data_IF_252103664403
#
_entry.id   IF_252103664403
#
_cell.length_a   1.000
_cell.length_b   1.000
_cell.length_c   1.000
_cell.angle_alpha   90.00
_cell.angle_beta   90.00
_cell.angle_gamma   90.00
#
_symmetry.space_group_name_H-M   'P 1'
#
loop_
_entity.id
_entity.type
_entity.pdbx_description
1 polymer ?
#
# COMPACT_ATOMS: atom_id res chain seq x y z
N UNK A 1 -16.47 7.24 12.69
CA UNK A 1 -15.56 7.92 13.49
C UNK A 1 -14.37 7.32 12.37
N UNK A 2 -13.42 8.42 12.29
CA UNK A 2 -12.03 7.63 11.25
C UNK A 2 -11.05 7.16 11.80
N UNK A 3 -10.40 5.93 11.23
CA UNK A 3 -9.63 5.43 12.25
C UNK A 3 -8.27 5.28 11.10
N UNK A 4 -7.14 4.67 11.45
CA UNK A 4 -6.32 4.27 10.63
C UNK A 4 -6.12 2.50 11.37
N UNK A 5 -6.12 1.85 10.80
CA UNK A 5 -6.22 -0.20 10.77
C UNK A 5 -5.55 -0.73 9.90
N UNK A 6 -4.79 -1.66 11.01
CA UNK A 6 -3.99 -2.81 10.02
C UNK A 6 -4.68 -3.79 8.97
N UNK A 7 -4.84 -3.73 8.36
CA UNK A 7 -5.08 -4.58 7.20
C UNK A 7 -5.48 -6.41 7.58
N UNK A 8 -6.43 -6.40 7.82
CA UNK A 8 -6.68 -7.65 7.93
C UNK A 8 -8.11 -8.50 7.25
N UNK A 9 -8.16 -9.94 7.49
CA UNK A 9 -8.89 -10.23 6.58
C UNK A 9 -10.53 -9.79 6.56
N UNK A 10 -10.94 -9.34 8.11
CA UNK A 10 -12.57 -9.05 8.02
C UNK A 10 -12.71 -7.19 7.37
N UNK A 11 -11.35 -6.90 7.03
CA UNK A 11 -11.84 -5.53 6.34
C UNK A 11 -11.32 -5.75 4.58
N UNK A 12 -10.74 -6.94 3.87
CA UNK A 12 -10.51 -7.25 2.71
C UNK A 12 -11.50 -7.18 1.88
N UNK A 13 -13.01 -7.43 2.44
CA UNK A 13 -13.93 -7.57 1.14
C UNK A 13 -14.53 -6.19 0.81
N UNK A 14 -14.41 -5.13 2.00
CA UNK A 14 -14.36 -3.77 1.22
C UNK A 14 -13.26 -3.04 0.95
N UNK A 15 -12.12 -3.13 1.38
CA UNK A 15 -10.66 -2.51 0.26
C UNK A 15 -11.37 -3.17 -1.22
N UNK A 16 -11.46 -4.59 -1.37
CA UNK A 16 -11.27 -5.06 -2.30
C UNK A 16 -12.24 -4.71 -3.55
N UNK A 17 -14.23 -4.13 -2.85
CA UNK A 17 -14.93 -3.25 -3.42
C UNK A 17 -14.44 -2.11 -3.94
N UNK A 18 -12.91 -1.41 -3.16
CA UNK A 18 -12.57 -0.20 -3.83
C UNK A 18 -11.77 0.05 -4.82
N UNK A 19 -11.25 -1.56 -5.26
CA UNK A 19 -10.31 -1.50 -6.34
C UNK A 19 -10.90 -1.89 -7.39
N UNK A 20 -12.10 -2.76 -6.94
CA UNK A 20 -12.83 -3.19 -8.12
C UNK A 20 -14.15 -2.13 -8.98
N UNK A 21 -14.10 -0.84 -8.10
CA UNK A 21 -14.62 0.08 -8.50
C UNK A 21 -13.87 1.63 -9.05
N UNK A 22 -12.50 0.97 -9.61
CA UNK A 22 -11.56 1.81 -10.28
C UNK A 22 -10.85 2.49 -9.51
N UNK A 23 -10.49 2.44 -8.06
CA UNK A 23 -9.52 3.16 -7.23
C UNK A 23 -8.11 2.88 -7.28
N UNK A 24 -7.49 3.62 -6.80
CA UNK A 24 -5.95 3.24 -6.26
C UNK A 24 -5.42 3.82 -5.36
N UNK A 25 -4.43 3.32 -4.61
CA UNK A 25 -4.22 2.94 -3.48
C UNK A 25 -2.73 3.83 -4.32
N UNK A 26 -2.55 3.67 -4.84
CA UNK A 26 -0.58 4.28 -5.38
C UNK A 26 -1.84 5.46 -7.15
N UNK A 27 -0.90 6.60 -6.76
CA UNK A 27 -1.35 7.49 -7.44
C UNK A 27 -0.34 7.61 -8.39
N UNK A 28 0.30 6.90 -8.84
CA UNK A 28 1.34 7.31 -9.49
C UNK A 28 1.45 5.91 -10.82
N UNK A 29 1.26 4.51 -10.28
CA UNK A 29 0.71 3.63 -11.26
C UNK A 29 -0.86 3.53 -11.72
N UNK A 30 -1.26 3.53 -10.54
CA UNK A 30 -2.94 3.92 -10.88
C UNK A 30 -3.65 2.32 -11.25
N UNK A 31 -3.83 1.90 -12.37
CA UNK A 31 -4.82 0.69 -13.15
C UNK A 31 -3.66 0.17 -12.96
N UNK A 32 -2.67 -0.19 -13.15
CA UNK A 32 -1.59 -1.37 -13.28
C UNK A 32 -1.56 -1.94 -11.72
N UNK A 33 -1.60 -0.89 -10.59
CA UNK A 33 -1.17 -1.54 -9.21
C UNK A 33 -2.31 -1.66 -8.86
N UNK A 34 -3.39 -1.47 -9.17
CA UNK A 34 -4.62 -2.08 -8.53
C UNK A 34 -5.26 -3.46 -9.19
N UNK A 35 -4.62 -3.71 -10.42
CA UNK A 35 -4.81 -5.00 -10.66
C UNK A 35 -4.28 -5.81 -10.53
N UNK A 36 -2.50 -5.65 -10.04
CA UNK A 36 -1.84 -6.19 -9.40
C UNK A 36 -2.15 -6.80 -7.93
N UNK A 37 -2.64 -5.72 -7.54
CA UNK A 37 -3.48 -6.16 -6.23
C UNK A 37 -4.71 -6.89 -6.32
N UNK A 38 -5.50 -6.83 -6.67
CA UNK A 38 -6.83 -7.70 -7.13
C UNK A 38 -6.35 -8.80 -7.25
N UNK A 39 -5.02 -9.19 -8.74
CA UNK A 39 -4.39 -11.08 -8.17
C UNK A 39 -3.81 -10.97 -7.39
N UNK A 40 -2.88 -10.47 -6.59
CA UNK A 40 -2.19 -10.63 -5.52
C UNK A 40 -3.53 -11.24 -4.24
N UNK A 41 -4.68 -10.63 -4.60
CA UNK A 41 -5.82 -10.90 -3.28
C UNK A 41 -6.09 -12.62 -3.58
N UNK A 42 -7.02 -12.48 -4.90
CA UNK A 42 -7.33 -13.63 -5.24
C UNK A 42 -6.27 -14.76 -5.26
N UNK A 43 -4.84 -14.84 -5.39
CA UNK A 43 -3.64 -15.66 -5.38
C UNK A 43 -3.46 -15.97 -3.85
N UNK A 44 -3.45 -15.06 -3.17
CA UNK A 44 -3.30 -15.38 -1.99
C UNK A 44 -3.68 -14.23 -0.42
N UNK A 45 -4.98 -14.13 -0.40
CA UNK A 45 -5.06 -13.39 0.76
C UNK A 45 -4.37 -13.04 1.98
N UNK A 46 -4.19 -13.79 2.96
CA UNK A 46 -3.54 -13.89 3.61
C UNK A 46 -1.71 -13.33 3.30
N UNK A 47 -1.15 -14.30 2.15
CA UNK A 47 -0.03 -13.00 1.95
C UNK A 47 0.31 -11.89 1.50
N UNK A 48 -1.31 -11.39 0.53
CA UNK A 48 -1.39 -9.83 0.26
C UNK A 48 -1.20 -9.31 1.63
N UNK A 49 -1.52 -9.93 2.42
CA UNK A 49 -2.15 -8.81 4.20
C UNK A 49 -0.94 -8.44 4.75
N UNK A 50 0.03 -9.83 5.00
CA UNK A 50 1.69 -10.00 5.47
C UNK A 50 2.21 -9.50 4.88
N UNK A 51 2.53 -8.59 3.08
CA UNK A 51 3.47 -8.33 2.29
C UNK A 51 2.70 -6.40 2.68
N UNK A 52 1.48 -6.31 3.18
CA UNK A 52 1.59 -4.92 3.54
C UNK A 52 1.80 -4.49 4.96
N UNK A 53 3.13 -5.44 5.76
CA UNK A 53 3.66 -5.08 7.12
C UNK A 53 5.08 -5.79 7.31
N UNK A 54 5.88 -4.88 6.50
CA UNK A 54 7.12 -5.41 6.27
C UNK A 54 7.96 -4.02 6.48
N UNK A 55 8.05 -4.02 8.54
CA UNK A 55 8.93 -2.90 8.91
C UNK A 55 10.54 -3.37 8.82
N UNK A 56 10.91 -3.93 8.25
CA UNK A 56 12.24 -4.75 8.62
C UNK A 56 12.90 -4.67 7.38
N UNK A 57 11.61 -4.58 5.99
CA UNK A 57 12.18 -4.58 4.77
C UNK A 57 12.45 -5.97 4.04
N UNK A 58 12.14 -6.83 4.46
CA UNK A 58 12.32 -8.51 4.28
C UNK A 58 11.58 -8.83 2.54
N UNK A 59 10.49 -7.56 2.08
CA UNK A 59 9.97 -8.10 0.90
C UNK A 59 11.20 -7.91 -0.37
N UNK A 60 10.83 -8.65 -1.67
CA UNK A 60 11.79 -8.91 -2.66
C UNK A 60 11.92 -6.77 -2.87
N UNK A 61 13.12 -7.21 -3.64
CA UNK A 61 13.44 -5.71 -4.71
C UNK A 61 12.09 -5.17 -5.09
N UNK A 62 12.72 -3.86 -5.45
CA UNK A 62 11.62 -2.94 -6.03
C UNK A 62 12.95 -2.74 -7.36
N UNK A 63 12.10 -3.20 -8.47
CA UNK A 63 12.77 -2.70 -10.12
C UNK A 63 12.29 -1.03 -10.15
N UNK A 64 13.70 -0.53 -10.73
CA UNK A 64 13.15 1.27 -10.67
C UNK A 64 12.77 0.91 -12.51
N UNK A 65 12.02 2.60 -12.81
CA UNK A 65 12.10 2.78 -14.32
C UNK A 65 13.29 2.43 -15.50
N UNK A 66 14.55 2.37 -14.85
CA UNK A 66 15.75 2.32 -15.34
C UNK A 66 15.92 0.96 -15.85
N UNK A 67 15.41 -0.22 -14.81
CA UNK A 67 15.13 -1.86 -14.66
C UNK A 67 16.46 -1.79 -13.64
N UNK A 68 17.01 -1.10 -13.27
CA UNK A 68 17.75 -1.48 -11.94
C UNK A 68 17.05 -1.36 -10.92
N UNK A 69 17.65 -2.83 -9.77
CA UNK A 69 17.03 -3.04 -8.62
C UNK A 69 16.99 -2.48 -7.24
N UNK A 70 16.49 -2.19 -6.45
CA UNK A 70 17.07 -1.37 -5.09
C UNK A 70 16.58 -2.55 -4.16
N UNK A 71 17.19 -2.16 -3.08
CA UNK A 71 16.59 -2.60 -1.37
C UNK A 71 14.84 -2.70 -1.22
N UNK A 72 14.16 -2.91 -0.62
CA UNK A 72 12.77 -2.35 0.01
C UNK A 72 13.36 -1.55 0.96
N UNK A 73 12.86 -0.57 1.13
CA UNK A 73 12.44 0.08 2.15
C UNK A 73 12.12 -0.24 3.33
N UNK A 74 12.20 -0.53 4.74
CA UNK A 74 11.01 -1.15 5.84
C UNK A 74 10.04 0.27 5.82
N UNK A 75 8.57 -0.61 6.10
CA UNK A 75 7.82 -0.16 5.63
C UNK A 75 6.47 -0.68 5.88
N UNK A 76 4.90 -0.24 6.21
CA UNK A 76 4.04 -0.50 6.08
C UNK A 76 2.51 0.47 5.67
N UNK A 77 1.44 -0.38 5.36
CA UNK A 77 0.65 -0.09 4.85
C UNK A 77 -0.46 0.08 5.93
N UNK A 78 -1.47 1.21 6.26
CA UNK A 78 -2.52 0.53 7.18
C UNK A 78 -3.73 1.39 5.96
N UNK A 79 -5.30 1.17 6.55
CA UNK A 79 -5.82 1.68 5.79
C UNK A 79 -7.18 2.52 6.64
N UNK A 80 -7.01 3.68 5.70
CA UNK A 80 -7.86 4.36 6.19
C UNK A 80 -9.56 4.05 6.42
N UNK A 81 -10.34 4.24 7.22
CA UNK A 81 -11.12 3.64 8.03
C UNK A 81 -12.59 4.42 8.31
N UNK A 82 -13.74 4.29 7.69
CA UNK A 82 -15.08 5.06 8.63
C UNK A 82 -16.18 4.06 8.83
N UNK A 83 -15.97 3.21 8.57
CA UNK A 83 -17.35 1.22 8.51
C UNK A 83 -16.78 0.80 7.10
N UNK A 84 -15.68 1.51 6.58
CA UNK A 84 -15.66 0.75 5.45
C UNK A 84 -14.13 1.41 4.61
N UNK A 85 -14.02 0.57 3.70
CA UNK A 85 -12.55 1.19 2.81
C UNK A 85 -13.03 2.66 2.65
N UNK A 86 -11.95 3.69 3.34
CA UNK A 86 -12.40 4.92 2.59
C UNK A 86 -11.01 5.45 2.11
N UNK A 87 -9.81 4.70 2.42
CA UNK A 87 -8.10 4.89 1.66
C UNK A 87 -7.44 3.64 2.23
N UNK A 88 -5.99 4.37 1.76
CA UNK A 88 -4.90 3.51 2.18
C UNK A 88 -3.62 4.80 2.52
N UNK A 89 -2.92 4.25 3.43
CA UNK A 89 -1.62 5.54 3.62
C UNK A 89 -0.50 4.38 4.59
N UNK A 90 0.57 5.08 3.42
CA UNK A 90 1.91 3.98 3.74
C UNK A 90 2.59 4.79 4.68
N UNK A 91 3.24 3.89 5.49
CA UNK A 91 4.92 5.05 6.01
C UNK A 91 5.99 4.14 5.44
N UNK A 92 7.29 4.64 4.99
CA UNK A 92 8.36 3.92 5.09
C UNK A 92 9.83 4.92 5.36
N UNK A 93 10.43 4.08 6.50
CA UNK A 93 12.13 4.95 6.73
C UNK A 93 13.39 3.98 5.60
N UNK A 94 14.12 4.81 6.48
CA UNK A 94 15.94 4.00 6.54
C UNK A 94 15.90 4.45 8.27
N UNK A 95 16.43 2.70 8.10
CA UNK A 95 17.30 2.93 9.56
C UNK A 95 18.57 3.80 9.88
N UNK A 96 18.00 4.45 11.09
CA UNK A 96 19.26 5.62 11.85
C UNK A 96 18.84 6.86 10.89
N UNK A 97 18.18 6.99 9.85
CA UNK A 97 17.80 7.69 9.48
C UNK A 97 16.78 9.00 8.90
N UNK A 98 16.22 10.26 9.21
CA UNK A 98 15.23 10.85 8.45
C UNK A 98 15.39 11.08 6.96
N UNK A 99 16.80 11.18 6.45
CA UNK A 99 17.01 10.96 4.78
C UNK A 99 15.94 9.46 3.79
N UNK A 100 15.86 10.30 3.11
CA UNK A 100 15.45 9.24 2.62
C UNK A 100 16.07 8.94 0.92
N UNK A 101 16.39 7.65 0.30
CA UNK A 101 16.84 7.70 -1.17
C UNK A 101 16.42 8.52 -2.06
N UNK A 102 17.30 9.28 -2.84
CA UNK A 102 16.62 10.19 -3.88
C UNK A 102 15.65 9.78 -5.02
N UNK A 103 14.95 8.39 -5.48
CA UNK A 103 14.27 7.73 -5.61
C UNK A 103 12.94 7.48 -5.19
N UNK A 104 12.64 8.31 -3.79
CA UNK A 104 12.07 8.08 -2.56
C UNK A 104 11.28 9.52 -2.58
N UNK A 105 10.00 9.61 -3.11
CA UNK A 105 9.12 11.06 -2.95
C UNK A 105 8.60 11.52 -1.72
N UNK A 106 8.99 10.22 -0.51
CA UNK A 106 8.96 10.98 0.49
C UNK A 106 8.33 9.94 1.67
N UNK A 107 8.51 9.95 2.93
CA UNK A 107 8.16 9.00 4.22
C UNK A 107 6.86 8.22 4.07
N UNK A 108 5.83 9.40 3.83
CA UNK A 108 4.09 9.22 3.96
C UNK A 108 3.80 9.25 2.37
N UNK A 109 2.62 8.26 2.09
CA UNK A 109 2.03 8.40 0.76
C UNK A 109 0.75 8.01 1.50
N UNK A 110 0.16 8.47 0.98
CA UNK A 110 -1.70 8.12 0.79
C UNK A 110 -2.73 8.88 0.07
N UNK A 111 -3.86 7.62 -0.39
CA UNK A 111 -4.68 8.32 -1.09
C UNK A 111 -5.98 8.01 -0.41
N UNK A 112 -7.04 8.54 -0.68
CA UNK A 112 -8.51 8.35 -0.25
C UNK A 112 -9.44 8.61 -1.77
N UNK A 113 -10.80 7.74 -1.39
CA UNK A 113 -11.15 6.94 -2.13
C UNK A 113 -12.11 8.28 -2.54
N UNK A 114 -12.20 8.29 -3.58
CA UNK A 114 -12.75 9.99 -4.50
C UNK A 114 -14.43 10.17 -3.87
N UNK A 115 -15.20 9.14 -3.57
CA UNK A 115 -16.40 9.10 -2.84
C UNK A 115 -16.80 9.55 -1.67
N UNK A 116 -15.61 9.27 -0.61
CA UNK A 116 -16.12 9.89 0.19
C UNK A 116 -14.96 11.16 1.20
N UNK A 117 -14.87 11.94 -0.15
CA UNK A 117 -13.72 13.27 0.34
C UNK A 117 -14.73 13.90 0.80
#
# INVERSE_FOLDING_TARGET
MVEIVKPALEHLPSYKAALERGWSPDNVRLEEATREQLAAIEEDPAAFLASLDDPEGRGPPITLPDGTTVPRLPGFRRWIWDGEAAGSIGFRWQPGTAALPSHVLGHIGYAVVPWKR
#
